data_IF_640550781336
#
_entry.id   IF_640550781336
#
_cell.length_a   1.000
_cell.length_b   1.000
_cell.length_c   1.000
_cell.angle_alpha   90.00
_cell.angle_beta   90.00
_cell.angle_gamma   90.00
#
_symmetry.space_group_name_H-M   'P 1'
#
loop_
_entity.id
_entity.type
_entity.pdbx_description
1 polymer ?
#
# COMPACT_ATOMS: atom_id res chain seq x y z
N UNK A 1 19.52 -15.17 7.02
CA UNK A 1 18.18 -14.59 7.06
C UNK A 1 18.22 -15.27 8.82
N UNK A 2 17.62 -15.05 9.75
CA UNK A 2 17.30 -15.62 10.97
C UNK A 2 16.17 -16.33 11.15
N UNK A 3 15.98 -17.08 12.01
CA UNK A 3 14.77 -18.50 12.41
C UNK A 3 13.28 -17.20 12.34
N UNK A 4 12.37 -17.27 11.45
CA UNK A 4 11.20 -17.07 11.45
C UNK A 4 10.92 -17.30 12.80
N UNK A 5 10.84 -18.37 13.52
CA UNK A 5 9.70 -19.07 14.74
C UNK A 5 9.88 -17.67 15.81
N UNK A 6 11.18 -16.82 16.00
CA UNK A 6 11.17 -15.72 16.71
C UNK A 6 10.37 -14.65 16.83
N UNK A 7 10.19 -14.47 15.54
CA UNK A 7 8.97 -13.19 15.23
C UNK A 7 7.91 -14.22 15.18
N UNK A 8 7.56 -15.47 15.44
CA UNK A 8 5.94 -15.43 14.99
C UNK A 8 5.52 -16.00 16.65
N UNK A 9 6.59 -16.36 17.63
CA UNK A 9 6.62 -16.40 18.57
C UNK A 9 6.03 -15.38 19.32
N UNK A 10 6.47 -14.17 19.21
CA UNK A 10 6.54 -12.44 19.53
C UNK A 10 5.09 -12.19 18.88
N UNK A 11 4.77 -12.49 17.96
CA UNK A 11 3.18 -12.53 17.00
C UNK A 11 2.69 -12.87 17.82
N UNK A 12 2.25 -14.43 18.34
CA UNK A 12 1.64 -15.56 19.42
C UNK A 12 1.39 -14.63 20.81
N UNK A 13 2.59 -13.84 21.27
CA UNK A 13 1.87 -13.55 22.58
C UNK A 13 1.18 -12.26 22.27
N UNK A 14 1.28 -11.48 21.37
CA UNK A 14 0.80 -9.93 21.22
C UNK A 14 -0.50 -9.75 19.91
N UNK A 15 -0.69 -10.70 19.24
CA UNK A 15 -1.45 -10.71 17.88
C UNK A 15 -2.78 -10.21 18.85
N UNK A 16 -3.33 -9.97 19.95
CA UNK A 16 -4.78 -10.04 20.82
C UNK A 16 -4.65 -8.92 20.69
N UNK A 17 -3.23 -7.91 21.17
CA UNK A 17 -3.03 -6.23 21.03
C UNK A 17 -3.43 -5.89 20.01
N UNK A 18 -2.73 -6.59 18.65
CA UNK A 18 -2.39 -6.28 17.71
C UNK A 18 -4.26 -5.92 16.93
N UNK A 19 -5.20 -6.54 17.52
CA UNK A 19 -6.56 -6.99 16.60
C UNK A 19 -6.90 -5.74 17.35
N UNK A 20 -7.08 -5.37 18.62
CA UNK A 20 -7.81 -3.44 18.99
C UNK A 20 -6.28 -2.40 18.81
N UNK A 21 -5.66 -2.65 18.26
CA UNK A 21 -4.71 -1.53 18.36
C UNK A 21 -5.69 -0.21 17.98
N UNK A 22 -6.35 -0.10 17.52
CA UNK A 22 -6.99 1.15 17.10
C UNK A 22 -7.71 1.65 18.62
N UNK A 23 -7.92 1.14 19.49
CA UNK A 23 -8.68 1.32 21.25
C UNK A 23 -7.31 1.62 21.86
N UNK A 24 -6.07 1.47 21.31
CA UNK A 24 -4.87 1.80 21.91
C UNK A 24 -4.20 3.14 22.14
N UNK A 25 -3.78 4.11 23.23
CA UNK A 25 -3.34 5.14 23.26
C UNK A 25 -1.96 4.79 23.06
N UNK A 26 -1.21 4.26 23.17
CA UNK A 26 0.22 3.95 22.81
C UNK A 26 0.26 2.65 21.67
N UNK A 27 -0.27 2.82 20.85
CA UNK A 27 -0.10 1.74 19.53
C UNK A 27 1.11 1.97 18.84
N UNK A 28 1.79 2.84 18.99
CA UNK A 28 2.96 3.37 18.15
C UNK A 28 3.97 2.71 18.91
N UNK A 29 4.53 2.42 20.13
CA UNK A 29 4.80 1.38 20.74
C UNK A 29 5.01 0.02 20.54
N UNK A 30 3.46 -0.43 20.60
CA UNK A 30 3.20 -1.85 20.03
C UNK A 30 3.71 -1.57 18.19
N UNK A 31 3.64 -1.09 17.69
CA UNK A 31 4.14 -1.19 16.10
C UNK A 31 5.51 -0.85 15.86
N UNK A 32 6.54 -0.37 16.48
CA UNK A 32 7.58 -0.12 17.05
C UNK A 32 8.63 -1.60 17.91
N UNK A 33 7.55 -2.28 18.97
CA UNK A 33 7.91 -3.53 18.92
C UNK A 33 7.81 -4.67 17.88
N UNK A 34 6.60 -4.59 17.18
CA UNK A 34 6.30 -5.35 15.72
C UNK A 34 7.61 -5.36 14.76
N UNK A 35 8.17 -4.04 14.40
CA UNK A 35 9.19 -3.86 13.37
C UNK A 35 10.70 -4.07 14.15
N UNK A 36 10.65 -4.32 15.47
CA UNK A 36 11.74 -4.50 16.08
C UNK A 36 12.10 -5.90 15.60
N UNK A 37 10.73 -6.70 16.15
CA UNK A 37 10.84 -8.17 15.82
C UNK A 37 10.80 -8.33 14.09
N UNK A 38 10.27 -8.11 13.52
CA UNK A 38 10.09 -8.00 12.02
C UNK A 38 11.83 -7.83 11.58
N UNK A 39 12.64 -6.59 11.89
CA UNK A 39 14.02 -6.35 11.24
C UNK A 39 14.74 -7.19 12.22
N UNK A 40 14.30 -7.85 13.20
CA UNK A 40 15.29 -9.24 13.85
C UNK A 40 15.08 -10.65 12.93
N UNK A 41 14.39 -10.56 12.66
CA UNK A 41 14.54 -11.38 11.44
C UNK A 41 14.93 -11.10 9.76
N UNK A 42 14.43 -10.33 9.25
CA UNK A 42 14.76 -9.79 8.26
C UNK A 42 15.17 -7.67 8.18
N UNK A 43 16.11 -7.47 7.85
CA UNK A 43 16.50 -5.79 7.70
C UNK A 43 15.61 -5.27 6.51
N UNK A 44 14.90 -3.84 6.97
CA UNK A 44 14.19 -3.13 6.11
C UNK A 44 12.83 -4.09 5.67
N UNK A 45 12.45 -5.10 6.22
CA UNK A 45 10.88 -5.70 5.92
C UNK A 45 10.34 -4.70 6.45
N UNK A 46 8.95 -4.09 6.34
CA UNK A 46 8.07 -3.72 6.69
C UNK A 46 6.45 -3.49 6.58
N UNK A 47 5.68 -3.58 7.38
CA UNK A 47 4.29 -4.08 7.15
C UNK A 47 2.76 -3.35 7.36
N UNK A 48 2.22 -3.90 6.95
CA UNK A 48 0.89 -3.23 7.04
C UNK A 48 -0.13 -4.15 7.66
N UNK A 49 -0.71 -3.39 8.87
CA UNK A 49 -1.69 -3.76 9.32
C UNK A 49 -3.03 -3.86 8.71
N UNK A 50 -4.11 -4.42 8.46
CA UNK A 50 -5.60 -3.81 7.81
C UNK A 50 -6.64 -5.00 9.01
N UNK A 51 -7.36 -4.20 9.53
CA UNK A 51 -8.66 -4.74 10.62
C UNK A 51 -9.52 -4.98 9.04
N UNK A 52 -10.46 -6.45 9.64
CA UNK A 52 -11.75 -6.54 9.05
C UNK A 52 -12.63 -5.18 8.52
N UNK A 53 -12.22 -5.22 7.22
CA UNK A 53 -13.33 -3.88 6.58
C UNK A 53 -14.65 -4.60 6.44
N UNK A 54 -15.28 -6.04 6.88
CA UNK A 54 -16.59 -6.31 6.54
C UNK A 54 -16.94 -7.12 7.96
N UNK A 55 -18.30 -7.46 8.45
CA UNK A 55 -17.96 -8.15 9.47
C UNK A 55 -18.23 -9.93 9.11
N UNK A 56 -17.05 -10.66 10.03
CA UNK A 56 -16.55 -11.91 9.61
C UNK A 56 -15.41 -11.69 9.07
N UNK A 57 -14.82 -10.78 8.52
CA UNK A 57 -13.29 -10.45 7.54
C UNK A 57 -12.14 -11.06 8.74
N UNK A 58 -11.23 -11.13 8.07
CA UNK A 58 -9.98 -11.75 8.95
C UNK A 58 -8.77 -10.45 9.27
N UNK A 59 -8.44 -10.36 10.40
CA UNK A 59 -7.60 -8.77 10.32
C UNK A 59 -6.44 -9.24 9.31
N UNK A 60 -5.10 -8.31 8.50
CA UNK A 60 -4.18 -9.19 8.00
C UNK A 60 -2.95 -8.19 8.36
N UNK A 61 -2.14 -9.08 8.17
CA UNK A 61 -0.48 -8.54 8.24
C UNK A 61 0.09 -9.42 7.23
N UNK A 62 0.37 -7.52 6.39
CA UNK A 62 1.06 -7.77 5.18
C UNK A 62 2.51 -7.26 4.97
N UNK A 63 3.57 -8.75 5.01
CA UNK A 63 4.94 -7.89 4.89
C UNK A 63 5.12 -7.37 3.74
N UNK A 64 6.10 -6.34 3.65
CA UNK A 64 5.91 -5.50 2.34
C UNK A 64 7.60 -5.41 2.17
N UNK A 65 8.07 -5.46 1.19
CA UNK A 65 9.88 -5.24 1.14
C UNK A 65 10.01 -3.79 0.17
N UNK A 66 8.86 -2.96 -0.06
CA UNK A 66 8.49 -1.19 0.21
C UNK A 66 9.29 -1.69 -1.49
N UNK A 67 9.23 -2.42 -2.38
CA UNK A 67 9.56 -2.47 -3.54
C UNK A 67 11.01 -3.10 -3.68
N UNK A 68 11.75 -3.21 -2.65
CA UNK A 68 13.21 -4.37 -2.37
C UNK A 68 13.23 -5.65 -2.97
N UNK A 69 12.99 -6.08 -4.50
CA UNK A 69 13.16 -7.32 -4.56
C UNK A 69 14.03 -8.58 -4.22
N UNK A 70 15.02 -7.69 -3.82
CA UNK A 70 16.25 -8.95 -2.89
C UNK A 70 15.54 -9.20 -1.15
N UNK A 71 14.31 -8.48 -1.27
CA UNK A 71 13.56 -9.26 0.41
C UNK A 71 12.46 -9.88 -0.04
N UNK A 72 12.06 -10.31 -1.37
CA UNK A 72 11.19 -11.09 -1.99
C UNK A 72 10.62 -12.41 -0.70
N UNK A 73 12.14 -13.02 -1.20
CA UNK A 73 11.57 -14.17 -0.80
C UNK A 73 11.98 -14.36 0.65
N UNK A 74 12.75 -13.58 1.24
CA UNK A 74 12.61 -13.03 2.81
C UNK A 74 11.20 -13.01 3.63
N UNK A 75 10.48 -11.70 3.19
CA UNK A 75 8.84 -12.29 3.12
C UNK A 75 8.20 -13.35 2.96
N UNK A 76 8.16 -14.03 1.68
CA UNK A 76 7.55 -15.10 1.03
C UNK A 76 7.97 -16.37 2.62
N UNK A 77 9.51 -16.47 2.27
CA UNK A 77 10.06 -17.08 3.42
C UNK A 77 9.19 -17.29 5.40
N UNK A 78 9.35 -16.01 5.98
CA UNK A 78 8.92 -15.82 7.33
C UNK A 78 7.42 -16.10 6.77
N UNK A 79 6.33 -15.59 5.49
CA UNK A 79 4.57 -16.18 5.60
C UNK A 79 4.76 -17.70 5.56
N UNK A 80 5.26 -18.40 4.82
CA UNK A 80 5.51 -19.82 4.69
C UNK A 80 5.54 -20.15 5.72
N UNK A 81 6.45 -20.08 7.28
CA UNK A 81 6.32 -20.44 8.22
C UNK A 81 5.31 -19.65 9.34
N UNK A 82 4.36 -19.45 8.99
CA UNK A 82 2.98 -18.60 9.83
C UNK A 82 2.68 -20.09 10.41
N UNK A 83 2.38 -19.65 11.95
CA UNK A 83 0.97 -20.48 12.44
C UNK A 83 0.31 -20.62 12.22
N UNK A 84 -1.01 -21.84 12.24
CA UNK A 84 -2.20 -21.12 12.33
C UNK A 84 -3.25 -20.03 13.55
N UNK A 85 -3.49 -18.66 12.47
CA UNK A 85 -3.96 -17.94 14.11
C UNK A 85 -5.04 -17.73 14.08
N UNK A 86 -6.15 -18.12 14.40
CA UNK A 86 -7.93 -17.64 14.19
C UNK A 86 -8.07 -16.20 13.62
N UNK A 87 -8.39 -16.31 12.58
CA UNK A 87 -8.59 -14.74 12.55
C UNK A 87 -7.97 -13.86 11.94
N UNK A 88 -6.59 -14.35 11.31
CA UNK A 88 -5.88 -14.05 10.63
C UNK A 88 -5.05 -14.17 9.43
N UNK A 89 -4.97 -13.13 8.53
CA UNK A 89 -4.84 -13.91 7.59
C UNK A 89 -2.84 -12.94 7.34
N UNK A 90 -1.99 -13.56 6.58
CA UNK A 90 -0.48 -13.39 6.62
C UNK A 90 -0.43 -13.14 4.69
N UNK A 91 0.64 -12.50 4.49
CA UNK A 91 0.52 -12.17 2.61
C UNK A 91 2.31 -11.47 2.68
N UNK A 92 2.90 -11.76 1.52
CA UNK A 92 4.22 -10.96 1.53
C UNK A 92 4.26 -10.05 0.49
N UNK A 93 2.84 -9.27 0.56
CA UNK A 93 2.83 -8.43 -0.26
C UNK A 93 1.56 -7.82 -0.48
N UNK A 94 1.49 -6.29 -0.82
CA UNK A 94 0.26 -5.56 -0.78
C UNK A 94 0.00 -6.50 -2.14
N UNK A 95 -1.45 -7.03 -2.51
CA UNK A 95 -2.21 -6.99 -3.51
C UNK A 95 -3.18 -6.12 -4.15
N UNK A 96 -2.82 -6.11 -5.17
CA UNK A 96 -3.75 -4.93 -6.02
C UNK A 96 -5.81 -4.78 -5.51
N UNK A 97 -6.17 -4.06 -5.21
CA UNK A 97 -7.89 -3.93 -5.07
C UNK A 97 -8.63 -4.27 -5.98
N UNK A 98 -9.44 -4.74 -6.11
CA UNK A 98 -9.87 -5.32 -7.35
C UNK A 98 -11.47 -4.67 -7.62
N UNK A 99 -11.96 -4.12 -7.26
CA UNK A 99 -13.67 -3.62 -6.66
C UNK A 99 -13.73 -2.36 -7.62
N UNK A 100 -13.07 -2.52 -8.92
CA UNK A 100 -12.92 -1.51 -9.88
C UNK A 100 -14.73 -0.99 -10.06
N UNK A 101 -15.65 -1.92 -10.78
CA UNK A 101 -16.98 -1.58 -10.66
C UNK A 101 -17.28 -0.47 -9.91
N UNK A 102 -17.15 -0.15 -8.16
CA UNK A 102 -17.33 0.62 -7.40
C UNK A 102 -16.43 1.69 -7.57
N UNK A 103 -15.25 2.16 -8.12
CA UNK A 103 -14.38 3.40 -8.27
C UNK A 103 -15.27 3.14 -9.87
N UNK A 104 -15.13 3.41 -10.54
CA UNK A 104 -16.15 3.68 -11.74
C UNK A 104 -17.29 4.34 -11.29
N UNK A 105 -17.98 3.93 -10.37
CA UNK A 105 -19.18 4.12 -10.18
C UNK A 105 -19.10 5.50 -9.31
N UNK A 106 -17.96 6.01 -8.55
CA UNK A 106 -17.51 6.45 -7.19
C UNK A 106 -18.11 6.29 -5.74
N UNK A 107 -18.31 4.80 -5.57
CA UNK A 107 -18.67 4.32 -4.46
C UNK A 107 -17.71 3.23 -3.93
N UNK A 108 -16.57 3.65 -4.29
CA UNK A 108 -15.83 3.09 -3.45
C UNK A 108 -15.45 4.07 -2.34
N UNK A 109 -14.68 2.94 -1.28
CA UNK A 109 -14.07 3.35 -0.41
C UNK A 109 -13.75 4.45 0.46
N UNK A 110 -13.80 5.35 0.85
CA UNK A 110 -13.40 6.04 1.53
C UNK A 110 -12.44 6.02 2.31
N UNK A 111 -10.75 6.77 1.90
CA UNK A 111 -9.66 6.74 2.72
C UNK A 111 -9.32 7.69 3.59
N UNK A 112 -9.18 7.45 4.79
CA UNK A 112 -9.09 8.46 6.12
C UNK A 112 -7.69 8.50 6.66
N UNK A 113 -7.01 9.54 6.27
CA UNK A 113 -5.72 9.57 6.91
C UNK A 113 -5.32 11.25 7.71
N UNK A 114 -5.81 11.19 8.87
CA UNK A 114 -5.77 11.86 9.97
C UNK A 114 -7.09 13.51 9.54
N UNK A 115 -6.85 14.36 9.06
CA UNK A 115 -8.15 15.36 8.72
C UNK A 115 -8.18 14.90 7.18
N UNK A 116 -7.68 14.33 6.16
CA UNK A 116 -8.01 14.02 4.54
C UNK A 116 -8.89 12.82 4.48
N UNK A 117 -9.81 13.14 4.10
CA UNK A 117 -11.00 12.29 3.48
C UNK A 117 -11.00 12.09 2.02
N UNK A 118 -10.29 10.91 1.65
CA UNK A 118 -10.13 10.93 -0.13
C UNK A 118 -10.55 9.88 -0.85
N UNK A 119 -11.15 9.67 -1.93
CA UNK A 119 -10.97 8.31 -2.64
C UNK A 119 -10.04 8.03 -4.03
N UNK A 120 -10.04 6.95 -4.61
CA UNK A 120 -9.74 6.88 -5.90
C UNK A 120 -10.33 7.39 -6.56
N UNK A 121 -11.55 7.16 -6.91
CA UNK A 121 -12.50 8.01 -7.91
C UNK A 121 -11.81 9.33 -7.72
N UNK A 122 -11.42 10.07 -6.80
CA UNK A 122 -11.40 11.82 -7.21
C UNK A 122 -9.88 11.82 -7.02
N UNK A 123 -8.87 10.69 -7.84
CA UNK A 123 -8.11 11.09 -8.00
C UNK A 123 -7.61 10.96 -9.74
N UNK A 124 -6.47 11.91 -10.52
CA UNK A 124 -6.64 11.38 -11.51
C UNK A 124 -5.06 11.31 -12.14
N UNK A 125 -4.72 11.37 -13.03
CA UNK A 125 -2.62 11.06 -13.36
C UNK A 125 -2.83 11.17 -14.82
N UNK A 126 -1.06 11.53 -14.83
CA UNK A 126 -0.93 11.82 -16.45
C UNK A 126 0.78 11.43 -16.08
N UNK A 127 1.09 10.12 -17.17
CA UNK A 127 2.26 9.44 -17.07
C UNK A 127 3.22 10.30 -17.97
N UNK A 128 4.34 10.42 -18.12
CA UNK A 128 5.50 11.52 -18.01
C UNK A 128 6.78 10.73 -18.17
N UNK A 129 7.84 11.12 -19.03
CA UNK A 129 9.35 10.88 -18.73
C UNK A 129 9.18 9.16 -18.96
N UNK A 130 8.75 8.53 -19.76
CA UNK A 130 9.31 6.73 -19.68
C UNK A 130 11.01 6.81 -19.89
N UNK A 131 10.98 5.86 -19.42
CA UNK A 131 12.30 5.33 -19.26
C UNK A 131 12.47 3.87 -19.83
N UNK A 132 12.94 3.39 -21.03
CA UNK A 132 13.17 2.67 -21.50
C UNK A 132 13.69 1.56 -20.74
N UNK A 133 14.96 2.02 -20.26
CA UNK A 133 16.19 0.72 -19.33
C UNK A 133 15.52 0.81 -18.01
N UNK A 134 14.85 1.31 -17.70
CA UNK A 134 14.06 0.95 -15.93
C UNK A 134 12.69 0.77 -16.11
N UNK A 135 12.13 0.50 -17.53
CA UNK A 135 10.61 0.53 -17.63
C UNK A 135 9.47 1.56 -17.02
N UNK A 136 10.10 2.48 -16.38
CA UNK A 136 9.36 3.51 -15.43
C UNK A 136 8.51 4.70 -15.77
N UNK A 137 7.96 5.10 -15.77
CA UNK A 137 6.92 6.40 -15.53
C UNK A 137 7.56 7.87 -14.26
N UNK A 138 7.76 9.07 -14.98
CA UNK A 138 7.63 9.81 -13.75
C UNK A 138 5.46 10.04 -14.09
N UNK A 139 5.18 9.99 -12.58
CA UNK A 139 3.82 10.01 -12.34
C UNK A 139 3.31 11.66 -11.97
N UNK A 140 2.50 12.76 -12.78
CA UNK A 140 2.17 13.01 -11.36
C UNK A 140 0.33 12.53 -11.68
N UNK A 141 0.18 12.55 -10.16
CA UNK A 141 -1.03 12.54 -9.30
C UNK A 141 -1.78 14.10 -9.06
N UNK A 142 -2.99 14.14 -9.97
CA UNK A 142 -4.07 15.37 -9.21
C UNK A 142 -4.91 15.21 -8.42
N UNK A 143 -4.90 16.25 -7.34
CA UNK A 143 -6.01 16.17 -6.22
C UNK A 143 -6.97 17.44 -6.80
N UNK A 144 -7.93 17.39 -6.41
CA UNK A 144 -8.93 18.59 -6.39
C UNK A 144 -8.84 19.54 -5.40
N UNK A 145 -8.32 19.55 -3.94
CA UNK A 145 -8.02 19.82 -2.73
C UNK A 145 -6.67 20.03 -2.44
N UNK A 146 -5.76 20.02 -3.21
CA UNK A 146 -4.62 20.05 -2.87
C UNK A 146 -4.08 21.09 -2.13
N UNK A 147 -4.32 21.95 -2.17
CA UNK A 147 -4.29 22.76 -1.19
C UNK A 147 -4.44 23.15 0.66
N UNK A 148 -5.49 22.27 0.69
CA UNK A 148 -6.18 22.10 1.82
C UNK A 148 -5.16 21.37 2.81
N UNK A 149 -4.45 20.50 2.35
CA UNK A 149 -3.59 20.09 3.41
C UNK A 149 -1.81 19.74 3.35
N UNK A 150 -0.83 19.52 3.85
CA UNK A 150 0.37 19.25 3.56
C UNK A 150 0.98 18.61 2.47
N UNK A 151 1.95 19.02 1.44
CA UNK A 151 2.06 17.99 0.71
C UNK A 151 3.26 16.33 1.47
N UNK A 152 3.20 16.83 2.39
CA UNK A 152 3.96 15.17 3.11
C UNK A 152 2.12 14.33 3.11
N UNK A 153 1.83 15.26 3.57
CA UNK A 153 0.54 13.99 4.18
C UNK A 153 0.18 13.74 3.05
N UNK A 154 -0.13 14.18 1.98
CA UNK A 154 -0.78 13.92 0.45
C UNK A 154 0.00 12.81 -0.35
N UNK A 155 1.27 13.09 -0.18
CA UNK A 155 2.71 12.44 -0.50
C UNK A 155 2.05 10.63 0.24
N UNK A 156 2.25 10.89 1.38
CA UNK A 156 1.79 9.88 1.76
C UNK A 156 0.99 8.97 1.73
N UNK A 157 -0.62 9.87 1.72
CA UNK A 157 -1.81 9.47 1.74
C UNK A 157 -1.91 8.55 -0.14
N UNK A 158 -1.47 9.38 -1.36
CA UNK A 158 -1.77 9.24 -2.26
C UNK A 158 -0.54 7.60 -2.87
N UNK A 159 0.57 7.52 -1.71
CA UNK A 159 1.05 6.62 -2.43
C UNK A 159 0.49 5.42 -1.16
N UNK A 160 0.54 5.22 -0.30
CA UNK A 160 -0.58 4.09 0.55
C UNK A 160 -2.13 3.84 -1.13
N UNK A 161 -2.61 4.72 -1.25
CA UNK A 161 -3.86 4.61 -1.82
C UNK A 161 -3.30 3.92 -3.84
N UNK A 162 -2.14 4.55 -3.89
CA UNK A 162 -1.58 3.54 -5.46
C UNK A 162 -1.37 2.02 -5.32
N UNK A 163 -0.41 1.94 -4.14
CA UNK A 163 -0.08 0.44 -3.79
C UNK A 163 -0.76 -0.14 -3.56
N UNK A 164 -2.30 0.49 -2.74
CA UNK A 164 -3.50 -0.77 -2.53
C UNK A 164 -4.12 -0.77 -3.86
N UNK A 165 -4.20 -0.17 -4.76
CA UNK A 165 -5.03 0.10 -6.21
C UNK A 165 -3.79 -0.68 -6.93
N UNK A 166 -2.59 -0.52 -6.91
CA UNK A 166 -1.92 -1.22 -7.96
C UNK A 166 -1.15 -2.49 -7.50
N UNK A 167 -1.20 -2.94 -6.25
CA UNK A 167 -0.47 -3.54 -5.32
C UNK A 167 1.41 -3.30 -5.65
N UNK A 168 1.92 -3.94 -4.92
CA UNK A 168 3.26 -3.03 -4.55
C UNK A 168 4.09 -3.45 -5.35
N UNK A 169 3.85 -4.92 -6.09
CA UNK A 169 4.35 -4.95 -7.50
C UNK A 169 4.71 -3.86 -8.35
N UNK A 170 3.42 -3.58 -8.93
CA UNK A 170 3.15 -2.60 -10.27
C UNK A 170 3.53 -1.56 -10.08
N UNK A 171 3.34 -0.88 -8.48
CA UNK A 171 3.39 0.47 -8.16
C UNK A 171 4.98 0.75 -8.36
N UNK A 172 6.01 -0.09 -7.63
CA UNK A 172 7.11 -0.03 -7.45
C UNK A 172 7.83 -0.42 -8.84
N UNK A 173 7.31 -1.26 -10.03
CA UNK A 173 8.11 -1.78 -11.15
C UNK A 173 7.67 -0.67 -12.34
N UNK A 174 6.77 0.14 -12.04
CA UNK A 174 6.65 1.29 -13.12
C UNK A 174 6.46 2.92 -12.74
N UNK A 175 6.55 2.92 -11.32
CA UNK A 175 6.60 4.30 -11.18
C UNK A 175 7.75 4.84 -10.55
N UNK A 176 8.85 5.52 -11.38
CA UNK A 176 10.06 6.30 -10.76
C UNK A 176 9.99 7.11 -9.71
N UNK A 177 8.60 8.21 -9.83
CA UNK A 177 9.20 9.40 -9.37
C UNK A 177 7.51 9.72 -9.03
N UNK A 178 6.71 9.99 -8.03
CA UNK A 178 5.07 10.48 -7.95
C UNK A 178 5.62 11.63 -7.70
N UNK A 179 4.89 12.51 -8.24
CA UNK A 179 4.50 14.17 -8.25
C UNK A 179 2.67 14.28 -7.96
N UNK A 180 2.92 15.44 -6.46
CA UNK A 180 1.43 15.68 -6.71
C UNK A 180 0.98 17.36 -7.06
N UNK A 181 -0.13 17.81 -7.69
CA UNK A 181 -0.29 18.64 -8.10
C UNK A 181 -1.66 18.79 -7.81
N UNK A 182 -1.86 20.23 -7.85
CA UNK A 182 -3.88 20.85 -8.05
C UNK A 182 -4.53 20.00 -9.07
N UNK A 183 -5.28 19.71 -8.86
CA UNK A 183 -6.26 19.51 -10.62
C UNK A 183 -5.95 20.55 -11.53
N UNK A 184 -5.87 20.83 -12.71
CA UNK A 184 -6.02 21.88 -13.50
C UNK A 184 -7.52 21.85 -13.86
N UNK A 185 -8.38 22.92 -14.27
CA UNK A 185 -9.22 23.53 -14.73
C UNK A 185 -8.86 23.20 -16.46
N UNK A 186 -9.82 22.53 -17.15
CA UNK A 186 -10.13 22.18 -18.39
C UNK A 186 -8.90 21.35 -18.97
N UNK A 187 -8.46 19.92 -18.40
CA UNK A 187 -7.71 19.48 -18.78
C UNK A 187 -8.12 17.98 -18.63
N UNK A 188 -7.75 16.91 -19.84
CA UNK A 188 -8.56 15.64 -20.00
C UNK A 188 -7.46 15.22 -19.29
N UNK A 189 -7.14 14.57 -18.03
CA UNK A 189 -7.08 13.83 -17.22
C UNK A 189 -7.19 12.46 -17.31
N UNK A 190 -6.51 11.37 -16.94
CA UNK A 190 -6.64 10.03 -17.01
C UNK A 190 -7.14 9.90 -15.91
N UNK A 191 -8.46 9.25 -14.97
CA UNK A 191 -8.72 8.49 -13.56
C UNK A 191 -7.42 7.83 -13.44
N UNK A 192 -7.46 8.48 -12.02
CA UNK A 192 -5.93 7.57 -10.84
C UNK A 192 -6.45 5.89 -11.22
N UNK A 193 -7.46 5.11 -10.78
CA UNK A 193 -8.31 3.93 -11.33
C UNK A 193 -8.02 3.00 -12.47
N UNK A 194 -7.46 3.80 -13.87
CA UNK A 194 -7.07 3.25 -14.76
C UNK A 194 -5.72 3.20 -14.79
N UNK A 195 -4.93 3.74 -14.14
CA UNK A 195 -3.06 3.69 -14.32
C UNK A 195 -3.09 2.46 -14.28
N UNK A 196 -2.88 0.82 -13.31
CA UNK A 196 -3.01 -0.06 -13.48
C UNK A 196 -3.04 -0.55 -15.59
N UNK A 197 -4.09 -0.45 -15.94
CA UNK A 197 -4.42 -0.37 -17.45
C UNK A 197 -3.73 0.16 -18.33
N UNK A 198 -2.99 1.54 -17.84
CA UNK A 198 -2.28 2.24 -18.41
C UNK A 198 -0.75 1.55 -18.86
N UNK A 199 -0.59 1.27 -17.11
CA UNK A 199 0.79 0.31 -17.32
C UNK A 199 0.98 -0.98 -18.33
N UNK A 200 0.05 -1.43 -18.24
CA UNK A 200 0.06 -2.86 -18.32
C UNK A 200 -0.14 -3.28 -20.15
N UNK A 201 -0.84 -1.83 -20.43
CA UNK A 201 -0.87 -2.03 -22.05
C UNK A 201 -0.32 -1.13 -22.92
N UNK A 202 0.63 -0.05 -22.23
CA UNK A 202 1.67 0.43 -22.83
C UNK A 202 2.97 0.08 -23.84
N UNK A 203 2.66 0.66 -24.59
CA UNK A 203 3.80 0.05 -25.77
C UNK A 203 4.49 0.66 -26.55
N UNK A 204 5.99 0.57 -26.56
CA UNK A 204 6.58 2.10 -27.33
C UNK A 204 6.76 2.41 -28.45
N UNK A 205 5.61 1.25 -29.03
CA UNK A 205 5.30 1.90 -30.82
C UNK A 205 4.55 2.91 -31.00
N UNK A 206 3.94 4.03 -30.27
CA UNK A 206 3.33 5.11 -30.65
C UNK A 206 4.34 6.00 -30.84
#
# INVERSE_FOLDING_TARGET
>A
MKNPNTFWNWFNENHQLLKNYQQLEHKEALFSKLQINLNNYGNNLSFVLTGPSVKKSKYQLIITTNGNKNLILYAANLISKAPKFPGWKFTASIKPTQNLDKIVSRNDSLYEFQNLKIKISDLYFLPANYCPITQKFNVTVYLTEYWKHTEKLLQQAVSIMLEDRLGEHLAHSKINRLTLEQYPKNTNLIPAYEMAFYFENFNIND
#
